data_IF_112804066146
#
_entry.id   IF_112804066146
#
_cell.length_a   1.000
_cell.length_b   1.000
_cell.length_c   1.000
_cell.angle_alpha   90.00
_cell.angle_beta   90.00
_cell.angle_gamma   90.00
#
_symmetry.space_group_name_H-M   'P 1'
#
loop_
_entity.id
_entity.type
_entity.pdbx_description
1 polymer ?
#
# COMPACT_ATOMS: atom_id res chain seq x y z
N UNK A 1 39.68 -43.64 -28.67
CA UNK A 1 38.42 -44.34 -27.94
C UNK A 1 38.40 -43.51 -27.09
N UNK A 2 38.01 -42.78 -26.43
CA UNK A 2 37.81 -41.99 -25.19
C UNK A 2 36.36 -41.79 -25.32
N UNK A 3 35.49 -42.47 -24.09
CA UNK A 3 34.06 -42.76 -23.72
C UNK A 3 33.89 -41.53 -22.92
N UNK A 4 33.01 -40.59 -23.19
CA UNK A 4 32.39 -39.72 -22.47
C UNK A 4 31.16 -39.76 -21.84
N UNK A 5 31.21 -40.67 -21.13
CA UNK A 5 29.96 -40.83 -20.17
C UNK A 5 28.87 -39.68 -19.71
N UNK A 6 27.44 -39.29 -19.99
CA UNK A 6 26.72 -38.15 -19.31
C UNK A 6 26.44 -38.86 -18.62
N UNK A 7 26.17 -38.58 -17.31
CA UNK A 7 25.44 -38.55 -15.76
C UNK A 7 24.22 -37.62 -16.33
N UNK A 8 23.16 -38.18 -16.57
CA UNK A 8 21.94 -36.76 -16.07
C UNK A 8 21.49 -37.12 -15.02
N UNK A 9 21.74 -36.09 -14.13
CA UNK A 9 20.66 -36.38 -12.98
C UNK A 9 19.25 -35.52 -13.00
N UNK A 10 18.24 -36.80 -12.71
CA UNK A 10 17.00 -36.10 -12.95
C UNK A 10 17.00 -36.18 -11.23
N UNK A 11 16.88 -34.55 -10.66
CA UNK A 11 16.49 -34.49 -9.45
C UNK A 11 14.63 -34.39 -9.29
N UNK A 12 14.12 -35.38 -8.90
CA UNK A 12 13.30 -35.72 -8.55
C UNK A 12 12.67 -35.27 -7.30
N UNK A 13 11.99 -33.66 -7.29
CA UNK A 13 11.57 -32.54 -6.52
C UNK A 13 10.28 -33.36 -6.22
N UNK A 14 10.34 -33.60 -4.45
CA UNK A 14 8.94 -34.21 -3.99
C UNK A 14 8.53 -32.95 -3.73
N UNK A 15 7.46 -32.88 -4.96
CA UNK A 15 6.20 -31.60 -3.71
C UNK A 15 5.39 -32.05 -3.18
N UNK A 16 5.86 -32.35 -1.90
CA UNK A 16 4.94 -32.42 -0.66
C UNK A 16 3.64 -31.31 -1.68
N UNK A 17 2.81 -31.67 -2.50
CA UNK A 17 1.43 -30.72 -2.03
C UNK A 17 0.66 -30.95 -0.96
N UNK A 18 0.63 -29.41 -0.07
CA UNK A 18 -0.06 -29.26 1.17
C UNK A 18 -1.16 -29.17 0.30
N UNK A 19 -2.07 -29.86 1.30
CA UNK A 19 -3.84 -29.85 1.16
C UNK A 19 -3.93 -28.11 1.27
N UNK A 20 -4.73 -28.00 -0.21
CA UNK A 20 -5.40 -26.59 -0.17
C UNK A 20 -6.49 -26.23 0.72
N UNK A 21 -6.64 -25.65 1.17
CA UNK A 21 -7.60 -24.83 2.15
C UNK A 21 -9.51 -25.28 1.09
N UNK A 22 -10.20 -25.72 2.34
CA UNK A 22 -11.43 -26.06 1.15
C UNK A 22 -12.38 -25.73 2.10
N UNK A 23 -13.46 -25.21 2.02
CA UNK A 23 -14.94 -25.01 2.07
C UNK A 23 -15.60 -25.67 1.85
N UNK A 24 -17.08 -25.97 2.72
CA UNK A 24 -17.82 -26.73 2.41
C UNK A 24 -19.40 -26.66 3.29
N UNK A 25 -20.43 -27.70 3.01
CA UNK A 25 -21.50 -27.55 3.95
C UNK A 25 -21.91 -26.15 4.16
N UNK A 26 -21.67 -25.32 3.49
CA UNK A 26 -21.93 -23.98 3.59
C UNK A 26 -23.42 -23.64 3.58
N UNK A 27 -24.53 -23.17 4.77
CA UNK A 27 -25.63 -23.30 5.53
C UNK A 27 -25.74 -21.63 5.39
N UNK A 28 -27.22 -20.94 5.82
CA UNK A 28 -27.19 -19.67 5.71
C UNK A 28 -29.01 -19.37 6.75
N UNK A 29 -29.23 -19.29 7.55
CA UNK A 29 -29.58 -18.91 8.38
C UNK A 29 -30.47 -17.65 9.12
N UNK A 30 -31.50 -16.96 9.03
CA UNK A 30 -31.82 -15.72 9.73
C UNK A 30 -32.60 -15.82 10.87
N UNK A 31 -32.09 -15.19 12.31
CA UNK A 31 -33.31 -15.27 13.38
C UNK A 31 -33.69 -13.98 13.98
N UNK A 32 -34.85 -13.98 14.42
CA UNK A 32 -35.64 -12.66 14.56
C UNK A 32 -35.22 -11.91 14.74
N UNK A 33 -33.63 -11.26 15.45
CA UNK A 33 -33.02 -10.18 15.37
C UNK A 33 -32.53 -9.56 13.99
N UNK A 34 -33.05 -10.22 12.73
CA UNK A 34 -32.72 -10.14 11.46
C UNK A 34 -30.64 -10.33 11.36
N UNK A 35 -30.10 -11.11 12.36
CA UNK A 35 -28.89 -11.67 12.66
C UNK A 35 -29.22 -12.70 11.17
N UNK A 36 -27.97 -12.42 10.43
CA UNK A 36 -27.64 -13.78 9.38
C UNK A 36 -26.64 -14.35 10.36
N UNK A 37 -26.55 -15.54 10.09
CA UNK A 37 -25.32 -16.61 10.38
C UNK A 37 -25.33 -17.38 9.53
N UNK A 38 -24.22 -17.47 8.59
CA UNK A 38 -23.62 -18.57 7.16
C UNK A 38 -22.75 -19.20 8.53
N UNK A 39 -22.99 -20.50 8.43
CA UNK A 39 -22.10 -21.56 8.57
C UNK A 39 -21.69 -22.54 8.05
N UNK A 40 -20.17 -22.82 7.95
CA UNK A 40 -19.25 -23.75 7.09
C UNK A 40 -18.15 -24.36 7.53
N UNK A 41 -18.33 -25.06 6.99
CA UNK A 41 -16.50 -26.39 7.15
C UNK A 41 -15.46 -26.17 6.66
N UNK A 42 -14.28 -25.79 7.03
CA UNK A 42 -13.17 -25.12 6.93
C UNK A 42 -12.11 -26.36 6.74
N UNK A 43 -11.47 -27.17 5.82
CA UNK A 43 -10.71 -28.34 5.99
C UNK A 43 -9.56 -27.76 5.15
N UNK A 44 -7.95 -29.12 5.32
CA UNK A 44 -7.15 -28.92 4.82
C UNK A 44 -5.85 -28.09 5.40
N UNK A 45 -6.30 -27.05 5.23
CA UNK A 45 -5.03 -25.62 5.38
C UNK A 45 -5.56 -24.56 5.77
N UNK A 46 -4.86 -23.51 6.53
CA UNK A 46 -5.13 -22.17 7.01
C UNK A 46 -5.62 -21.60 6.24
N UNK A 47 -6.33 -20.48 6.07
CA UNK A 47 -7.25 -19.78 4.31
C UNK A 47 -7.64 -18.21 5.19
N UNK A 48 -7.59 -17.36 4.51
CA UNK A 48 -8.63 -16.12 4.75
C UNK A 48 -9.73 -16.80 3.87
N UNK A 49 -10.76 -16.12 4.96
CA UNK A 49 -11.95 -16.65 4.66
C UNK A 49 -13.01 -15.32 3.86
N UNK A 50 -13.41 -14.90 2.93
CA UNK A 50 -14.50 -14.09 2.15
C UNK A 50 -15.79 -14.72 1.98
N UNK A 51 -16.22 -13.67 2.21
CA UNK A 51 -17.86 -14.13 2.20
C UNK A 51 -18.66 -13.06 0.87
N UNK A 52 -19.59 -13.29 0.48
CA UNK A 52 -20.09 -12.58 -0.69
C UNK A 52 -21.41 -13.37 -0.22
N UNK A 53 -22.96 -12.90 -0.85
CA UNK A 53 -23.86 -12.73 -0.74
C UNK A 53 -24.41 -12.69 -2.37
N UNK A 54 -25.12 -13.44 -2.24
CA UNK A 54 -25.72 -13.49 -3.90
C UNK A 54 -27.47 -13.60 -4.16
N UNK A 55 -28.27 -13.03 -4.40
CA UNK A 55 -29.74 -12.95 -5.49
C UNK A 55 -29.96 -13.46 -6.43
N UNK A 56 -31.17 -13.09 -6.92
CA UNK A 56 -31.94 -13.52 -8.18
C UNK A 56 -31.13 -14.90 -8.27
N UNK A 57 -32.08 -15.95 -8.48
CA UNK A 57 -32.30 -17.34 -8.01
C UNK A 57 -31.98 -18.18 -9.50
N UNK A 58 -32.03 -17.16 -10.83
CA UNK A 58 -32.29 -17.72 -11.94
C UNK A 58 -30.96 -17.49 -12.26
N UNK A 59 -30.18 -16.17 -12.08
CA UNK A 59 -28.80 -15.37 -12.41
C UNK A 59 -28.56 -14.92 -11.20
N UNK A 60 -27.64 -15.85 -10.52
CA UNK A 60 -26.82 -15.12 -9.33
C UNK A 60 -26.12 -13.95 -9.35
N UNK A 61 -26.84 -12.80 -8.21
CA UNK A 61 -25.66 -11.75 -8.95
C UNK A 61 -25.03 -11.24 -7.35
N UNK A 62 -24.32 -10.82 -7.22
CA UNK A 62 -23.32 -10.46 -5.97
C UNK A 62 -23.38 -9.01 -5.48
N UNK A 63 -23.91 -9.34 -4.39
CA UNK A 63 -24.49 -7.76 -3.91
C UNK A 63 -23.32 -6.65 -3.40
N UNK A 64 -22.33 -7.45 -3.43
CA UNK A 64 -21.18 -6.52 -3.21
C UNK A 64 -21.28 -5.72 -1.71
N UNK A 65 -19.70 -5.49 -1.63
CA UNK A 65 -19.56 -5.09 0.24
C UNK A 65 -20.40 -3.74 0.81
N UNK A 66 -20.65 -2.84 -0.43
CA UNK A 66 -21.92 -2.08 -0.27
C UNK A 66 -22.90 -2.15 0.48
N UNK A 67 -23.69 -3.34 0.21
CA UNK A 67 -24.64 -3.97 1.20
C UNK A 67 -24.11 -4.92 2.50
N UNK A 68 -22.75 -4.99 2.22
CA UNK A 68 -22.45 -5.26 3.56
C UNK A 68 -21.34 -4.74 4.78
N UNK A 69 -22.12 -3.77 4.54
CA UNK A 69 -21.59 -2.54 5.60
C UNK A 69 -22.46 -2.09 6.44
N UNK A 70 -22.39 -1.47 7.84
CA UNK A 70 -22.95 -0.30 8.49
C UNK A 70 -23.82 0.61 8.44
N UNK A 71 -23.09 1.32 7.10
CA UNK A 71 -23.35 3.28 6.65
C UNK A 71 -22.01 3.85 6.78
N UNK A 72 -22.04 5.08 5.88
CA UNK A 72 -21.01 5.63 6.12
C UNK A 72 -20.45 6.04 7.46
N UNK A 73 -18.76 5.51 7.76
CA UNK A 73 -18.29 5.49 8.35
C UNK A 73 -18.22 4.60 10.06
N UNK A 74 -18.80 3.62 9.63
CA UNK A 74 -19.14 2.69 10.27
C UNK A 74 -17.96 1.55 10.24
N UNK A 75 -17.98 0.46 10.64
CA UNK A 75 -17.41 -0.85 10.52
C UNK A 75 -18.17 -1.47 9.82
N UNK A 76 -17.80 -2.88 9.04
CA UNK A 76 -18.99 -3.68 8.49
C UNK A 76 -19.48 -4.43 9.12
N UNK A 77 -20.38 -4.77 9.16
CA UNK A 77 -21.51 -5.43 9.29
C UNK A 77 -21.30 -6.75 9.29
N UNK A 78 -20.63 -7.40 9.30
CA UNK A 78 -20.25 -8.82 8.40
C UNK A 78 -19.14 -8.89 9.49
N UNK A 79 -19.34 -9.78 10.44
CA UNK A 79 -18.37 -10.76 12.01
C UNK A 79 -18.12 -11.86 11.03
N UNK A 80 -16.42 -12.70 11.37
CA UNK A 80 -16.07 -13.57 10.91
C UNK A 80 -15.91 -13.88 9.75
N UNK A 81 -16.60 -13.19 8.54
CA UNK A 81 -15.86 -12.38 7.34
C UNK A 81 -14.62 -11.87 7.37
N UNK A 82 -13.94 -12.22 6.11
CA UNK A 82 -12.89 -11.55 5.28
C UNK A 82 -11.65 -11.72 6.41
N UNK A 83 -11.58 -12.41 7.05
CA UNK A 83 -10.63 -12.46 8.25
C UNK A 83 -9.63 -13.78 8.15
N UNK A 84 -8.42 -13.76 8.69
CA UNK A 84 -7.47 -15.25 8.76
C UNK A 84 -8.70 -16.02 9.66
N UNK A 85 -8.55 -17.43 9.20
CA UNK A 85 -8.67 -18.94 10.16
C UNK A 85 -7.82 -19.42 9.82
N UNK A 86 -7.24 -20.33 11.13
CA UNK A 86 -6.35 -21.45 10.94
C UNK A 86 -6.68 -22.57 11.80
N UNK A 87 -7.66 -22.88 12.18
CA UNK A 87 -8.50 -23.93 12.64
C UNK A 87 -9.15 -24.74 11.59
N UNK A 88 -9.18 -25.92 10.82
CA UNK A 88 -9.83 -26.95 10.66
C UNK A 88 -11.27 -27.05 11.51
N UNK A 89 -12.47 -26.87 10.82
CA UNK A 89 -13.27 -27.62 11.47
C UNK A 89 -14.81 -26.33 11.31
N UNK A 90 -15.64 -26.28 11.80
CA UNK A 90 -17.00 -25.42 12.15
C UNK A 90 -16.65 -24.53 12.27
N UNK A 91 -16.82 -23.10 11.41
CA UNK A 91 -17.19 -22.02 11.34
C UNK A 91 -18.53 -21.17 11.16
N UNK A 92 -18.38 -19.91 12.08
CA UNK A 92 -19.66 -19.09 11.48
C UNK A 92 -19.22 -17.72 11.24
N UNK A 93 -19.93 -17.12 10.63
CA UNK A 93 -20.10 -15.59 10.06
C UNK A 93 -21.55 -14.87 10.49
N UNK A 94 -21.44 -13.77 11.17
CA UNK A 94 -22.57 -12.83 11.50
C UNK A 94 -23.00 -12.14 10.53
N UNK A 95 -23.65 -11.81 9.72
CA UNK A 95 -24.01 -10.48 9.51
C UNK A 95 -25.24 -9.80 9.82
N UNK A 96 -25.83 -8.38 9.66
CA UNK A 96 -26.81 -7.92 9.63
C UNK A 96 -26.94 -6.96 8.80
N UNK A 97 -28.64 -7.08 7.57
CA UNK A 97 -28.55 -6.33 6.54
C UNK A 97 -28.47 -5.30 7.09
N UNK A 98 -29.06 -4.09 6.62
CA UNK A 98 -28.62 -2.63 6.97
C UNK A 98 -30.55 -2.42 6.34
N UNK A 99 -31.35 -3.17 5.38
CA UNK A 99 -32.60 -3.02 5.37
C UNK A 99 -33.10 -4.05 6.12
N UNK A 100 -34.87 -4.50 6.36
CA UNK A 100 -35.50 -5.53 6.50
C UNK A 100 -35.43 -6.28 4.61
N UNK A 101 -35.65 -7.27 4.62
CA UNK A 101 -36.14 -7.91 3.36
C UNK A 101 -37.86 -7.87 3.26
N UNK A 102 -38.14 -7.61 2.17
CA UNK A 102 -39.99 -7.82 1.73
C UNK A 102 -40.65 -6.77 3.15
N UNK A 103 -41.80 -6.87 2.81
CA UNK A 103 -42.87 -6.57 3.50
C UNK A 103 -43.53 -7.52 5.03
N UNK A 104 -43.36 -6.98 6.36
CA UNK A 104 -44.08 -7.70 7.35
C UNK A 104 -42.79 -8.98 8.01
N UNK A 105 -42.09 -9.77 7.21
CA UNK A 105 -41.53 -10.87 8.14
C UNK A 105 -40.25 -10.89 8.33
N UNK A 106 -38.98 -9.73 7.93
CA UNK A 106 -37.84 -9.58 8.21
C UNK A 106 -37.03 -10.75 8.24
N UNK A 107 -37.65 -11.99 7.20
CA UNK A 107 -36.81 -13.13 7.04
C UNK A 107 -36.36 -12.94 5.50
N UNK A 108 -35.46 -13.82 4.87
CA UNK A 108 -34.82 -13.40 3.54
C UNK A 108 -35.36 -14.32 2.77
N UNK A 109 -36.04 -14.29 1.46
CA UNK A 109 -37.03 -15.04 0.79
C UNK A 109 -36.19 -16.39 0.73
N UNK A 110 -36.49 -17.42 0.95
CA UNK A 110 -35.66 -18.94 1.22
C UNK A 110 -35.18 -19.60 -0.47
N UNK A 111 -34.08 -19.76 -0.69
CA UNK A 111 -33.75 -20.19 -2.38
C UNK A 111 -33.65 -19.24 -3.18
N UNK A 112 -33.89 -17.62 -2.47
CA UNK A 112 -33.65 -16.59 -3.84
C UNK A 112 -32.43 -15.82 -3.41
N UNK A 113 -31.77 -16.26 -2.06
CA UNK A 113 -30.44 -16.06 -1.47
C UNK A 113 -29.33 -17.11 -1.68
N UNK A 114 -28.24 -16.96 -1.32
CA UNK A 114 -27.04 -17.94 -1.00
C UNK A 114 -25.80 -17.22 -0.39
N UNK A 115 -25.22 -17.68 0.59
CA UNK A 115 -24.39 -17.05 0.68
C UNK A 115 -22.65 -17.92 0.10
N UNK A 116 -22.27 -17.43 -0.24
CA UNK A 116 -20.98 -17.93 -1.57
C UNK A 116 -19.88 -17.83 -0.35
N UNK A 117 -19.27 -18.48 0.60
CA UNK A 117 -17.68 -18.64 1.16
C UNK A 117 -16.44 -19.36 0.04
N UNK A 118 -15.56 -18.45 0.37
CA UNK A 118 -14.47 -18.72 -0.69
C UNK A 118 -13.65 -18.95 0.69
N UNK A 119 -12.42 -19.49 0.92
CA UNK A 119 -11.09 -19.87 1.04
C UNK A 119 -10.25 -19.59 0.40
N UNK A 120 -9.14 -18.40 0.70
CA UNK A 120 -8.10 -18.57 0.03
C UNK A 120 -6.92 -18.92 0.44
N UNK A 121 -5.91 -19.27 -0.57
CA UNK A 121 -4.91 -20.15 0.14
C UNK A 121 -3.93 -18.92 0.56
N UNK A 122 -3.08 -19.23 1.94
CA UNK A 122 -2.35 -18.64 2.60
C UNK A 122 -1.24 -18.10 1.34
N UNK A 123 -0.45 -18.22 0.28
CA UNK A 123 -0.05 -17.30 -0.24
C UNK A 123 -0.53 -16.62 -1.41
N UNK A 124 -2.32 -16.86 -1.79
CA UNK A 124 -3.16 -16.33 -2.54
C UNK A 124 -4.36 -15.56 -1.82
N UNK A 125 -3.93 -14.74 -0.78
CA UNK A 125 -4.74 -13.82 -0.25
C UNK A 125 -5.02 -12.65 -0.68
N UNK A 126 -6.55 -12.21 -0.31
CA UNK A 126 -7.30 -11.41 -1.66
C UNK A 126 -6.82 -9.71 -1.82
N UNK A 127 -7.29 -9.47 -2.90
CA UNK A 127 -6.54 -8.46 -3.86
C UNK A 127 -6.43 -6.91 -2.97
N UNK A 128 -7.46 -6.66 -1.42
CA UNK A 128 -7.17 -5.79 -0.42
C UNK A 128 -7.32 -5.92 1.03
N UNK A 129 -6.57 -5.59 1.59
CA UNK A 129 -6.38 -5.48 3.06
C UNK A 129 -6.52 -4.57 3.86
N UNK A 130 -7.50 -4.73 5.19
CA UNK A 130 -7.85 -3.05 5.80
C UNK A 130 -7.29 -3.67 7.02
N UNK A 131 -6.49 -2.45 8.07
CA UNK A 131 -6.23 -2.91 8.97
C UNK A 131 -6.52 -1.93 9.94
N UNK A 132 -7.78 -1.99 11.26
CA UNK A 132 -7.80 -0.81 12.05
C UNK A 132 -7.12 -1.10 12.90
N UNK A 133 -6.71 0.65 12.90
CA UNK A 133 -5.55 1.37 13.79
C UNK A 133 -6.38 2.07 15.40
N UNK A 134 -7.50 1.42 15.73
CA UNK A 134 -8.01 2.30 16.69
C UNK A 134 -7.79 1.17 17.89
N UNK A 135 -7.41 1.75 19.18
CA UNK A 135 -6.96 1.32 20.15
C UNK A 135 -7.76 -0.08 20.40
N UNK A 136 -8.99 0.30 20.84
CA UNK A 136 -10.15 -0.91 20.94
C UNK A 136 -10.96 -0.98 19.91
N UNK A 137 -10.41 -2.37 19.32
CA UNK A 137 -12.15 -2.97 18.14
C UNK A 137 -13.43 -2.69 18.82
N UNK A 138 -14.09 -2.44 17.18
CA UNK A 138 -15.59 -2.74 17.79
C UNK A 138 -16.21 -4.24 18.33
N UNK A 139 -17.49 -4.34 19.07
CA UNK A 139 -17.77 -5.90 19.70
C UNK A 139 -17.82 -6.75 18.60
N UNK A 140 -17.00 -7.46 19.05
CA UNK A 140 -17.60 -8.86 17.72
C UNK A 140 -16.39 -9.01 16.70
N UNK A 141 -15.66 -8.41 16.95
CA UNK A 141 -14.09 -8.50 16.09
C UNK A 141 -13.05 -8.80 16.67
N UNK A 142 -12.34 -9.87 16.64
CA UNK A 142 -11.74 -10.46 17.15
C UNK A 142 -10.35 -10.29 16.45
N UNK A 143 -10.00 -9.85 15.41
CA UNK A 143 -8.75 -9.52 14.65
C UNK A 143 -9.12 -8.05 13.68
N UNK A 144 -8.02 -7.64 13.52
CA UNK A 144 -7.67 -5.76 13.11
C UNK A 144 -7.49 -6.01 11.48
N UNK A 145 -7.24 -7.29 10.86
CA UNK A 145 -6.96 -7.39 9.55
C UNK A 145 -7.92 -8.10 8.74
N UNK A 146 -8.30 -7.46 7.75
CA UNK A 146 -9.93 -8.07 7.07
C UNK A 146 -9.22 -7.62 5.80
N UNK A 147 -9.33 -8.67 5.04
CA UNK A 147 -9.03 -8.68 3.92
C UNK A 147 -10.30 -8.69 2.49
N UNK A 148 -10.49 -8.14 1.25
CA UNK A 148 -11.57 -7.65 0.70
C UNK A 148 -11.02 -8.49 -1.02
N UNK A 149 -11.99 -9.43 -1.80
CA UNK A 149 -11.93 -10.07 -2.56
C UNK A 149 -11.84 -9.09 -3.93
N UNK A 150 -12.16 -8.05 -4.00
CA UNK A 150 -11.58 -6.60 -5.16
C UNK A 150 -12.47 -5.71 -4.28
N UNK A 151 -12.02 -4.76 -4.97
CA UNK A 151 -12.58 -3.40 -4.36
C UNK A 151 -13.77 -3.27 -3.99
N UNK A 152 -14.89 -3.63 -5.17
CA UNK A 152 -16.06 -3.60 -5.18
C UNK A 152 -17.00 -4.32 -3.85
N UNK A 153 -15.77 -4.65 -3.12
CA UNK A 153 -16.13 -5.77 -1.40
C UNK A 153 -15.90 -5.03 -0.61
N UNK A 154 -14.86 -3.78 -0.83
CA UNK A 154 -14.53 -2.80 0.65
C UNK A 154 -15.89 -2.43 0.96
N UNK A 155 -16.63 -2.60 2.31
CA UNK A 155 -17.63 -1.92 2.55
C UNK A 155 -17.61 -0.67 2.77
N UNK A 156 -18.44 -0.15 2.43
CA UNK A 156 -19.19 1.61 2.21
C UNK A 156 -18.09 2.03 0.63
N UNK A 157 -16.97 1.43 0.28
CA UNK A 157 -15.83 2.18 -1.14
C UNK A 157 -15.14 2.65 -0.61
N UNK A 158 -13.92 2.74 -1.26
CA UNK A 158 -12.86 2.99 -0.91
C UNK A 158 -12.70 4.50 -0.74
N UNK A 159 -13.33 5.60 -0.82
CA UNK A 159 -13.20 6.80 -0.88
C UNK A 159 -14.93 7.15 -0.22
N UNK A 160 -15.97 6.96 -0.38
CA UNK A 160 -17.38 7.09 0.17
C UNK A 160 -16.81 6.39 1.49
N UNK A 161 -16.28 5.50 1.82
CA UNK A 161 -15.96 5.40 3.76
C UNK A 161 -15.03 6.19 4.49
N UNK A 162 -15.37 6.78 5.12
CA UNK A 162 -13.70 7.76 5.27
C UNK A 162 -12.83 7.08 6.28
N UNK A 163 -13.22 5.90 6.93
CA UNK A 163 -12.59 5.10 7.76
C UNK A 163 -11.28 4.67 7.12
N UNK A 164 -10.86 4.26 5.80
CA UNK A 164 -10.02 3.99 5.42
C UNK A 164 -8.74 5.26 4.87
N UNK A 165 -9.23 6.34 5.56
CA UNK A 165 -8.68 7.52 5.22
C UNK A 165 -8.69 8.41 6.37
N UNK A 166 -8.80 7.62 7.40
CA UNK A 166 -8.75 8.28 9.33
C UNK A 166 -8.28 7.23 10.25
N UNK A 167 -8.77 5.94 10.08
CA UNK A 167 -8.83 4.89 11.59
C UNK A 167 -8.53 3.34 10.61
N UNK A 168 -7.98 3.14 9.65
CA UNK A 168 -7.95 2.16 8.62
C UNK A 168 -6.84 2.21 7.67
N UNK A 169 -6.23 1.64 7.98
CA UNK A 169 -5.30 1.59 6.50
C UNK A 169 -6.31 0.12 5.70
N UNK A 170 -6.28 0.96 4.61
CA UNK A 170 -6.12 0.09 3.28
C UNK A 170 -5.33 0.52 2.24
N UNK A 171 -4.82 -1.00 1.69
CA UNK A 171 -3.93 -1.52 1.32
C UNK A 171 -3.91 -2.44 0.06
N UNK A 172 -3.45 -2.47 -1.16
CA UNK A 172 -3.85 -2.88 -2.28
C UNK A 172 -2.58 -4.00 -2.22
N UNK A 173 -3.27 -5.60 -2.79
CA UNK A 173 -1.91 -6.73 -3.18
C UNK A 173 -1.43 -6.13 -4.87
N UNK A 174 -0.18 -6.08 -4.50
CA UNK A 174 0.75 -6.29 -6.07
C UNK A 174 1.15 -7.31 -6.37
N UNK A 175 0.38 -7.50 -7.42
CA UNK A 175 0.65 -8.99 -7.68
C UNK A 175 2.22 -8.60 -8.77
N UNK A 176 3.38 -8.96 -8.04
CA UNK A 176 4.54 -8.67 -8.63
C UNK A 176 5.49 -9.77 -8.72
N UNK A 177 5.48 -10.92 -7.77
CA UNK A 177 6.17 -12.15 -7.88
C UNK A 177 6.60 -12.65 -8.87
N UNK A 178 7.53 -12.95 -9.21
CA UNK A 178 8.51 -13.44 -10.30
C UNK A 178 7.63 -12.28 -12.05
N UNK A 179 7.24 -11.47 -12.21
CA UNK A 179 7.01 -10.64 -12.94
C UNK A 179 8.18 -9.89 -13.25
N UNK A 180 9.02 -9.77 -14.27
CA UNK A 180 10.02 -9.38 -15.30
C UNK A 180 9.81 -8.14 -15.41
N UNK A 181 10.03 -7.00 -14.96
CA UNK A 181 10.06 -5.74 -15.85
C UNK A 181 11.34 -4.90 -15.60
N UNK A 182 11.12 -3.88 -16.23
CA UNK A 182 12.58 -2.70 -16.11
C UNK A 182 11.86 -1.29 -15.79
N UNK A 183 12.94 -1.21 -14.66
CA UNK A 183 12.51 -0.25 -13.47
C UNK A 183 13.81 0.92 -14.16
N UNK A 184 13.25 2.37 -13.63
CA UNK A 184 14.25 3.46 -14.20
C UNK A 184 13.17 3.99 -16.20
N UNK A 185 13.84 5.15 -16.61
CA UNK A 185 13.67 5.35 -18.15
C UNK A 185 14.41 6.35 -18.80
N UNK A 186 14.70 6.04 -20.09
CA UNK A 186 15.96 6.35 -20.59
C UNK A 186 15.81 7.62 -21.27
N UNK A 187 14.21 8.44 -21.75
CA UNK A 187 14.38 9.18 -22.85
C UNK A 187 13.16 10.07 -22.49
N UNK A 188 13.19 10.67 -21.60
CA UNK A 188 12.13 12.07 -21.56
C UNK A 188 12.68 13.34 -20.91
N UNK A 189 13.69 13.29 -20.38
CA UNK A 189 14.52 14.95 -20.50
C UNK A 189 15.68 14.56 -20.73
N UNK A 190 16.29 15.56 -21.60
CA UNK A 190 18.00 16.09 -21.51
C UNK A 190 17.76 17.42 -20.99
N UNK A 191 16.53 17.99 -20.50
CA UNK A 191 16.99 19.05 -19.82
C UNK A 191 17.63 19.22 -18.62
N UNK A 192 18.18 18.47 -18.08
CA UNK A 192 19.38 18.47 -17.58
C UNK A 192 20.70 17.11 -17.90
N UNK A 193 22.15 17.09 -18.32
CA UNK A 193 22.62 16.10 -18.93
C UNK A 193 22.29 14.76 -17.89
N UNK A 194 22.28 13.87 -17.84
CA UNK A 194 22.41 12.18 -17.18
C UNK A 194 21.66 12.36 -16.08
N UNK A 195 20.75 12.28 -15.79
CA UNK A 195 20.55 11.87 -14.19
C UNK A 195 21.07 10.08 -14.43
N UNK A 196 22.14 9.91 -13.98
CA UNK A 196 22.69 8.48 -13.31
C UNK A 196 21.08 7.74 -12.92
N UNK A 197 20.93 8.20 -11.89
CA UNK A 197 20.16 7.78 -11.04
C UNK A 197 18.36 7.42 -11.43
N UNK A 198 18.52 7.70 -12.89
CA UNK A 198 17.78 7.02 -13.81
C UNK A 198 17.46 6.11 -15.07
N UNK A 199 18.37 5.43 -15.00
CA UNK A 199 19.23 4.23 -15.79
C UNK A 199 18.28 3.09 -15.62
N UNK A 200 17.71 2.55 -16.62
CA UNK A 200 16.72 0.96 -17.21
C UNK A 200 17.87 -0.15 -16.54
N UNK A 201 17.14 -0.56 -15.60
CA UNK A 201 17.26 -2.02 -14.84
C UNK A 201 16.27 -3.06 -14.68
N UNK A 202 16.63 -4.33 -15.08
CA UNK A 202 15.68 -4.95 -15.19
C UNK A 202 15.37 -5.18 -13.80
N UNK A 203 14.52 -5.73 -13.44
CA UNK A 203 13.74 -6.05 -12.08
C UNK A 203 13.01 -6.99 -12.08
N UNK A 204 13.37 -8.33 -10.98
CA UNK A 204 12.39 -9.36 -10.97
C UNK A 204 11.73 -9.14 -9.04
N UNK A 205 10.89 -9.28 -8.68
CA UNK A 205 10.65 -9.07 -7.34
C UNK A 205 9.84 -10.42 -7.13
N UNK A 206 10.61 -11.12 -5.68
CA UNK A 206 10.51 -12.32 -5.46
C UNK A 206 9.31 -12.50 -4.84
N UNK A 207 8.72 -11.70 -4.20
CA UNK A 207 7.38 -12.08 -3.43
C UNK A 207 5.76 -10.67 -3.78
N UNK A 208 4.37 -11.44 -3.75
CA UNK A 208 3.82 -10.31 -3.96
C UNK A 208 3.67 -9.52 -2.78
N UNK A 209 3.39 -7.82 -2.61
CA UNK A 209 2.92 -7.14 -1.28
C UNK A 209 2.01 -6.66 -1.48
N UNK A 210 1.15 -6.23 -0.22
CA UNK A 210 0.60 -5.19 -0.08
C UNK A 210 1.27 -3.52 0.01
N UNK A 211 0.26 -2.50 -0.49
CA UNK A 211 0.70 -1.38 -0.82
C UNK A 211 -0.19 -0.41 -0.22
N UNK A 212 0.10 0.85 0.80
CA UNK A 212 -1.18 1.99 1.27
C UNK A 212 -2.12 1.91 0.03
N UNK A 213 -3.01 2.30 -0.09
CA UNK A 213 -3.85 2.66 -1.11
C UNK A 213 -3.66 4.32 -1.06
N UNK A 214 -3.74 4.64 0.17
CA UNK A 214 -3.16 6.30 0.10
C UNK A 214 -1.76 6.42 0.85
N UNK A 215 -1.50 7.83 1.03
CA UNK A 215 -0.40 8.26 1.45
C UNK A 215 -0.85 7.79 2.96
N UNK A 216 -0.40 7.79 4.47
CA UNK A 216 -0.16 7.73 5.48
C UNK A 216 -1.04 9.11 5.89
N UNK A 217 -2.27 8.95 6.22
CA UNK A 217 -3.30 10.13 6.57
C UNK A 217 -2.60 10.84 8.40
N UNK A 218 -2.74 12.09 8.34
CA UNK A 218 -2.78 11.96 9.68
C UNK A 218 -3.42 11.99 10.67
N UNK A 219 -4.88 11.72 10.77
CA UNK A 219 -5.32 10.88 11.35
C UNK A 219 -4.74 9.40 12.05
N UNK A 220 -4.47 8.73 10.65
CA UNK A 220 -3.48 7.66 10.90
C UNK A 220 -2.71 7.40 11.79
N UNK A 221 -1.77 8.63 11.52
CA UNK A 221 -0.78 8.51 12.04
C UNK A 221 -0.91 9.22 13.44
N UNK A 222 -1.77 9.77 13.99
CA UNK A 222 -1.94 10.15 15.60
C UNK A 222 -2.62 8.99 16.20
N UNK A 223 -3.29 8.83 15.43
CA UNK A 223 -3.81 6.98 15.98
C UNK A 223 -2.73 6.44 16.37
N UNK A 224 -1.96 6.24 15.66
CA UNK A 224 -0.59 5.28 15.86
C UNK A 224 0.16 5.83 17.13
N UNK A 225 0.65 6.80 16.36
CA UNK A 225 1.94 7.81 17.20
C UNK A 225 1.41 8.78 18.90
N UNK A 226 0.51 8.79 18.60
CA UNK A 226 -0.70 9.95 19.81
C UNK A 226 -0.21 11.65 19.87
N UNK A 227 0.25 11.42 18.29
CA UNK A 227 0.34 13.03 17.78
C UNK A 227 0.64 13.34 16.60
N UNK A 228 0.50 14.69 16.13
CA UNK A 228 0.45 14.83 14.83
C UNK A 228 1.37 16.15 14.46
N UNK A 229 2.31 15.39 13.74
CA UNK A 229 3.57 16.65 13.43
C UNK A 229 3.28 17.52 12.67
N UNK A 230 2.28 17.41 11.21
CA UNK A 230 2.14 17.82 10.19
C UNK A 230 2.05 19.06 10.19
N UNK A 231 1.73 19.87 9.16
CA UNK A 231 1.79 21.81 8.92
C UNK A 231 0.83 21.79 8.55
N UNK A 232 0.33 21.02 7.01
CA UNK A 232 -1.19 21.51 6.60
C UNK A 232 -2.35 20.89 7.29
N UNK A 233 -2.90 21.90 7.98
CA UNK A 233 -4.21 21.16 8.96
C UNK A 233 -5.45 21.26 8.66
N UNK A 234 -5.64 22.33 7.02
CA UNK A 234 -6.80 22.91 6.82
C UNK A 234 -7.64 22.19 6.00
N UNK A 235 -8.56 21.90 6.25
CA UNK A 235 -9.65 21.17 5.34
C UNK A 235 -9.55 19.22 6.33
N UNK A 236 -8.49 19.54 6.93
CA UNK A 236 -8.97 18.03 8.36
C UNK A 236 -7.87 16.69 8.20
N UNK A 237 -8.46 15.97 8.82
CA UNK A 237 -7.62 14.49 9.13
C UNK A 237 -7.40 13.44 8.30
N UNK A 238 -7.66 13.66 7.10
CA UNK A 238 -7.53 13.06 5.90
C UNK A 238 -6.68 13.43 4.98
N UNK A 239 -6.03 14.80 5.12
CA UNK A 239 -4.62 14.76 4.47
C UNK A 239 -3.52 13.63 5.11
N UNK A 240 -2.41 13.40 3.86
CA UNK A 240 -1.51 13.13 4.34
C UNK A 240 -0.74 13.59 5.15
N UNK A 241 0.21 13.00 6.52
CA UNK A 241 1.06 13.43 7.52
C UNK A 241 2.38 13.61 6.79
N UNK A 242 2.55 15.19 7.07
CA UNK A 242 3.62 15.84 6.49
C UNK A 242 4.72 15.50 7.38
N UNK A 243 6.01 16.54 7.67
CA UNK A 243 7.04 16.74 8.82
C UNK A 243 7.67 15.38 9.45
N UNK A 244 7.46 14.25 8.94
CA UNK A 244 8.05 12.69 9.33
C UNK A 244 9.09 12.95 8.31
N UNK A 245 10.03 12.29 9.00
CA UNK A 245 11.33 11.81 8.93
C UNK A 245 11.61 10.35 8.95
N UNK A 246 12.36 10.11 8.11
CA UNK A 246 12.77 8.24 7.65
C UNK A 246 13.17 7.73 9.03
N UNK A 247 13.49 8.35 10.29
CA UNK A 247 13.70 7.77 11.40
C UNK A 247 12.84 8.01 12.69
N UNK A 248 11.50 8.67 11.74
CA UNK A 248 10.35 8.64 12.94
C UNK A 248 9.55 7.52 12.18
N UNK A 249 9.54 7.70 10.50
CA UNK A 249 8.86 6.57 9.99
C UNK A 249 9.22 4.85 10.59
N UNK A 250 10.90 5.02 10.76
CA UNK A 250 11.15 3.26 10.75
C UNK A 250 12.18 3.05 12.22
N UNK A 251 13.58 4.12 12.05
CA UNK A 251 14.34 3.80 12.79
C UNK A 251 14.17 4.22 14.54
N UNK A 252 13.80 5.74 14.71
CA UNK A 252 13.66 6.15 15.99
C UNK A 252 14.82 6.17 17.11
N UNK A 253 15.30 6.85 17.56
CA UNK A 253 15.18 8.48 17.83
C UNK A 253 16.87 9.46 17.58
N UNK A 254 16.90 10.30 16.26
CA UNK A 254 17.81 11.33 17.01
C UNK A 254 17.62 12.03 18.52
N UNK A 255 18.42 11.38 19.75
CA UNK A 255 18.11 12.43 20.59
C UNK A 255 18.76 13.17 20.43
N UNK A 256 18.95 14.39 20.14
CA UNK A 256 20.03 15.44 20.20
C UNK A 256 20.94 15.48 20.97
N UNK A 257 20.86 15.23 22.39
CA UNK A 257 21.46 15.14 23.48
C UNK A 257 22.53 13.52 23.31
N UNK A 258 22.06 12.51 22.81
CA UNK A 258 22.73 11.34 22.27
C UNK A 258 23.33 11.06 21.61
N UNK A 259 24.69 12.00 21.62
CA UNK A 259 25.53 11.81 20.61
C UNK A 259 26.45 10.14 19.75
N UNK A 260 25.71 9.71 20.21
CA UNK A 260 26.07 7.76 19.76
C UNK A 260 25.28 8.11 17.70
N UNK A 261 26.43 8.65 17.49
CA UNK A 261 26.65 8.26 15.84
C UNK A 261 27.03 7.40 15.20
N UNK A 262 27.17 6.37 15.95
CA UNK A 262 27.57 5.30 15.39
C UNK A 262 26.15 4.18 15.48
N UNK A 263 25.38 4.11 15.94
CA UNK A 263 24.19 3.36 15.62
C UNK A 263 23.86 3.55 14.27
N UNK A 264 24.50 2.67 13.22
CA UNK A 264 24.13 2.37 12.22
C UNK A 264 22.71 1.55 12.01
N UNK A 265 21.86 2.22 10.75
CA UNK A 265 20.74 1.07 10.55
C UNK A 265 21.24 -0.27 10.62
N UNK A 266 20.27 -1.29 10.69
CA UNK A 266 20.58 -2.58 10.56
C UNK A 266 21.19 -3.31 9.47
N UNK A 267 22.84 -3.77 9.19
CA UNK A 267 22.85 -3.90 7.56
C UNK A 267 22.51 -4.89 7.09
N UNK A 268 21.35 -5.47 7.92
CA UNK A 268 20.38 -6.60 7.36
C UNK A 268 19.46 -6.08 6.82
N UNK A 269 19.72 -6.85 5.18
CA UNK A 269 18.66 -6.08 3.58
C UNK A 269 17.54 -6.91 3.59
N UNK A 270 17.22 -7.46 5.05
CA UNK A 270 15.44 -7.85 5.00
C UNK A 270 14.89 -7.37 5.12
N UNK A 271 13.50 -7.58 4.06
CA UNK A 271 12.57 -7.25 3.94
C UNK A 271 10.99 -7.87 3.91
N UNK A 272 10.90 -7.30 4.49
CA UNK A 272 10.41 -6.41 5.94
C UNK A 272 11.66 -7.22 6.64
N UNK A 273 12.19 -5.87 7.34
CA UNK A 273 12.83 -5.87 8.72
C UNK A 273 12.53 -5.09 10.35
N UNK A 274 13.05 -6.10 10.95
CA UNK A 274 12.42 -4.91 12.14
C UNK A 274 12.70 -3.57 12.46
N UNK A 275 11.52 -2.58 12.15
CA UNK A 275 11.61 -1.39 12.76
C UNK A 275 12.09 -1.08 14.06
N UNK A 276 12.37 -0.34 14.85
CA UNK A 276 12.33 0.76 15.86
C UNK A 276 11.14 -0.04 16.36
N UNK A 277 11.02 -0.53 18.23
CA UNK A 277 9.44 -0.46 18.33
C UNK A 277 9.08 0.91 19.20
N UNK A 278 9.48 1.71 18.88
CA UNK A 278 8.83 3.22 19.10
C UNK A 278 8.74 4.19 17.93
N UNK A 279 9.12 4.00 17.05
CA UNK A 279 8.64 4.52 15.40
C UNK A 279 7.44 4.43 15.30
N UNK A 280 6.78 4.97 13.84
CA UNK A 280 5.43 4.73 13.51
C UNK A 280 5.13 3.62 13.31
N UNK A 281 6.38 2.34 12.06
CA UNK A 281 6.10 1.32 11.71
C UNK A 281 6.23 0.23 12.81
N UNK A 282 7.27 0.59 14.13
CA UNK A 282 7.52 -0.38 14.79
C UNK A 282 6.28 -0.52 15.94
N UNK A 283 5.46 0.77 16.46
CA UNK A 283 4.18 1.06 16.86
C UNK A 283 2.84 0.27 16.01
N UNK A 284 3.15 0.54 14.73
CA UNK A 284 2.04 -0.12 13.81
C UNK A 284 1.91 -1.32 14.14
N UNK A 285 3.29 -2.45 13.90
CA UNK A 285 3.36 -3.94 14.25
C UNK A 285 3.00 -4.41 15.26
N UNK A 286 3.71 -3.10 16.38
CA UNK A 286 2.77 -3.75 17.88
C UNK A 286 1.34 -3.96 17.91
N UNK A 287 0.83 -3.35 17.06
CA UNK A 287 -0.68 -3.21 16.93
C UNK A 287 -1.26 -3.97 15.68
N UNK A 288 -0.46 -4.22 15.17
CA UNK A 288 -1.20 -5.17 14.13
C UNK A 288 -1.68 -6.55 14.25
N UNK A 289 -2.74 -7.19 13.67
CA UNK A 289 -2.17 -8.89 14.28
C UNK A 289 -1.32 -9.23 13.83
N UNK A 290 -0.25 -10.46 14.26
CA UNK A 290 0.48 -11.44 14.40
C UNK A 290 0.66 -11.98 12.84
N UNK A 291 1.76 -11.25 12.33
CA UNK A 291 2.06 -11.93 11.22
C UNK A 291 2.38 -10.97 10.16
N UNK A 292 1.63 -9.67 10.64
CA UNK A 292 2.03 -8.42 9.39
C UNK A 292 2.97 -7.77 9.60
N UNK A 293 4.03 -7.72 8.99
CA UNK A 293 5.36 -6.86 9.15
C UNK A 293 5.14 -6.18 8.28
N UNK A 294 4.78 -4.80 8.32
CA UNK A 294 4.78 -3.63 7.86
C UNK A 294 6.38 -2.87 7.82
N UNK A 295 6.44 -2.59 6.92
CA UNK A 295 7.90 -1.56 6.86
C UNK A 295 7.29 -0.27 5.40
N UNK A 296 8.08 0.35 4.81
CA UNK A 296 8.25 1.05 3.82
C UNK A 296 8.51 0.27 2.89
N UNK A 297 7.60 0.86 1.43
CA UNK A 297 7.83 0.42 0.42
C UNK A 297 9.32 0.42 -0.29
N UNK A 298 10.12 -0.97 -0.58
CA UNK A 298 11.36 -0.97 -1.58
C UNK A 298 11.11 -0.13 -2.63
N UNK A 299 12.37 0.61 -3.25
CA UNK A 299 12.72 1.94 -4.19
C UNK A 299 11.41 0.95 -5.51
N UNK A 300 12.15 -0.32 -5.90
CA UNK A 300 11.44 -1.30 -6.63
C UNK A 300 9.43 -1.66 -6.87
N UNK A 301 9.34 -1.53 -5.66
CA UNK A 301 8.11 -1.83 -5.03
C UNK A 301 7.08 -0.94 -5.27
N UNK A 302 7.92 0.21 -5.06
CA UNK A 302 6.82 1.72 -4.96
C UNK A 302 7.21 2.14 -6.72
N UNK A 303 8.09 2.27 -7.24
CA UNK A 303 7.60 2.18 -9.03
C UNK A 303 6.96 1.32 -9.71
N UNK A 304 7.03 -0.21 -9.50
CA UNK A 304 5.62 -1.19 -10.43
C UNK A 304 4.82 -0.53 -9.58
N UNK A 305 4.52 -0.51 -8.35
CA UNK A 305 2.87 0.13 -7.84
C UNK A 305 2.52 1.73 -8.77
N UNK A 306 3.74 2.33 -8.71
CA UNK A 306 3.21 3.64 -9.63
C UNK A 306 2.81 3.36 -10.88
N UNK A 307 3.51 2.85 -11.58
CA UNK A 307 3.81 2.27 -13.48
C UNK A 307 2.43 1.78 -13.54
N UNK A 308 1.44 0.73 -12.48
CA UNK A 308 0.50 -0.05 -12.72
C UNK A 308 0.56 -0.90 -13.94
N UNK A 309 1.36 -1.19 -14.36
CA UNK A 309 1.43 -2.08 -15.76
C UNK A 309 1.79 -0.48 -17.17
N UNK A 310 2.30 0.29 -16.59
CA UNK A 310 2.82 1.04 -17.91
C UNK A 310 4.51 1.06 -18.36
N UNK A 311 4.62 0.49 -19.08
CA UNK A 311 6.28 0.48 -19.40
C UNK A 311 6.67 2.44 -19.67
N UNK A 312 5.96 2.74 -19.69
CA UNK A 312 6.22 4.33 -20.49
C UNK A 312 4.99 5.28 -20.31
N UNK A 313 4.87 6.70 -19.92
CA UNK A 313 4.17 7.63 -19.31
C UNK A 313 4.06 7.81 -18.29
N UNK A 314 3.14 7.78 -17.57
CA UNK A 314 2.79 8.02 -15.91
C UNK A 314 0.73 8.53 -16.21
N UNK A 315 0.35 7.76 -15.00
CA UNK A 315 -0.93 8.19 -14.78
C UNK A 315 -1.60 9.42 -14.46
N UNK A 316 -2.45 10.40 -14.51
CA UNK A 316 -2.94 11.46 -13.80
C UNK A 316 -4.35 11.46 -14.73
N UNK A 317 -4.74 11.76 -13.01
CA UNK A 317 -6.15 11.82 -12.80
C UNK A 317 -7.30 11.40 -13.82
N UNK A 318 -6.87 10.06 -14.01
CA UNK A 318 -7.76 9.07 -15.09
C UNK A 318 -7.24 9.10 -16.06
N UNK A 319 -6.23 9.34 -17.11
CA UNK A 319 -5.43 9.63 -18.16
C UNK A 319 -4.36 9.01 -17.84
N UNK A 320 -3.34 8.37 -19.09
CA UNK A 320 -2.41 8.15 -19.22
C UNK A 320 -1.41 9.38 -20.17
N UNK A 321 -0.12 10.23 -19.23
CA UNK A 321 0.26 11.18 -19.78
C UNK A 321 1.48 10.85 -20.11
N UNK A 322 2.00 11.29 -21.25
CA UNK A 322 3.21 10.79 -21.87
C UNK A 322 3.55 12.09 -21.66
N UNK A 323 4.95 12.56 -21.61
CA UNK A 323 6.11 13.99 -21.25
C UNK A 323 6.48 13.91 -23.07
N UNK A 324 5.51 14.82 -23.71
CA UNK A 324 6.35 15.34 -24.98
C UNK A 324 7.54 15.49 -25.09
N UNK A 325 8.52 14.63 -26.11
CA UNK A 325 10.37 14.52 -25.44
C UNK A 325 10.64 15.55 -25.51
N UNK A 326 11.75 15.83 -25.23
CA UNK A 326 12.92 16.77 -25.34
C UNK A 326 13.42 18.17 -25.41
N UNK A 327 12.29 18.57 -26.11
CA UNK A 327 11.83 19.99 -26.31
C UNK A 327 10.92 20.89 -25.80
N UNK A 328 10.01 20.35 -24.95
CA UNK A 328 9.35 21.08 -24.31
C UNK A 328 10.11 21.09 -22.92
N UNK A 329 10.82 22.07 -22.23
CA UNK A 329 11.07 22.58 -20.82
C UNK A 329 10.00 22.72 -20.17
N UNK A 330 10.22 22.42 -18.63
CA UNK A 330 9.53 22.50 -17.82
C UNK A 330 8.23 24.14 -17.98
N UNK A 331 8.79 24.83 -18.47
CA UNK A 331 7.53 25.92 -18.81
C UNK A 331 6.72 25.49 -20.08
N UNK A 332 6.52 24.68 -20.19
CA UNK A 332 5.91 24.39 -21.72
C UNK A 332 4.66 23.27 -21.05
N UNK A 333 4.38 22.58 -19.72
CA UNK A 333 3.51 22.01 -19.01
C UNK A 333 2.03 22.46 -18.85
N UNK A 334 1.35 22.56 -19.98
CA UNK A 334 0.19 23.85 -19.64
C UNK A 334 -1.06 22.47 -19.47
N UNK A 335 -2.14 22.63 -18.75
CA UNK A 335 -3.34 22.48 -18.80
C UNK A 335 -3.68 20.72 -18.09
N UNK A 336 -4.19 19.61 -19.27
CA UNK A 336 -4.65 18.62 -18.93
C UNK A 336 -2.74 17.32 -19.45
N UNK A 337 -1.94 18.18 -19.27
CA UNK A 337 -0.52 17.67 -18.62
C UNK A 337 -0.04 17.50 -18.08
N UNK A 338 -0.48 18.39 -16.83
CA UNK A 338 0.17 18.21 -14.98
C UNK A 338 -1.11 17.44 -14.37
N UNK A 339 0.42 16.97 -13.48
CA UNK A 339 -0.83 16.03 -12.11
C UNK A 339 -2.00 17.22 -11.89
N UNK A 340 -3.40 16.56 -11.41
CA UNK A 340 -4.19 16.97 -11.22
C UNK A 340 -4.32 18.09 -9.86
N UNK A 341 -3.36 17.68 -9.20
CA UNK A 341 -3.03 18.42 -8.09
C UNK A 341 -2.37 19.99 -8.50
N UNK A 342 -1.32 19.45 -9.06
CA UNK A 342 -0.61 21.06 -10.18
C UNK A 342 -1.90 21.65 -10.72
N UNK A 343 -2.88 20.78 -11.45
CA UNK A 343 -3.36 21.48 -12.02
C UNK A 343 -4.70 22.30 -10.91
N UNK A 344 -5.47 21.95 -10.22
CA UNK A 344 -6.47 22.23 -9.17
C UNK A 344 -6.08 22.63 -8.01
N UNK A 345 -4.72 22.41 -7.29
CA UNK A 345 -4.75 22.93 -6.06
C UNK A 345 -3.75 23.49 -5.07
N UNK A 346 -2.89 24.47 -7.02
CA UNK A 346 -2.39 25.51 -6.48
C UNK A 346 -0.68 24.37 -6.36
N UNK A 347 -0.32 23.99 -6.72
CA UNK A 347 1.05 23.35 -6.87
C UNK A 347 1.69 23.64 -7.85
N UNK A 348 3.35 23.75 -7.57
CA UNK A 348 4.08 24.65 -8.76
C UNK A 348 3.47 24.61 -9.82
N UNK A 349 3.67 25.95 -11.14
CA UNK A 349 3.16 26.51 -11.75
C UNK A 349 4.25 26.96 -12.56
N UNK A 350 4.48 26.14 -13.97
CA UNK A 350 5.59 27.10 -14.88
C UNK A 350 5.65 28.02 -15.06
N UNK A 351 6.33 28.77 -14.93
CA UNK A 351 6.00 30.45 -14.93
C UNK A 351 6.38 31.33 -13.38
N UNK A 352 6.07 30.29 -12.44
CA UNK A 352 6.88 31.11 -11.13
C UNK A 352 8.21 30.70 -10.43
N UNK A 353 8.18 32.09 -10.52
CA UNK A 353 9.63 32.68 -10.21
C UNK A 353 10.13 32.58 -8.74
N UNK A 354 9.27 32.37 -7.82
CA UNK A 354 8.85 32.33 -5.95
C UNK A 354 9.08 30.93 -5.47
N UNK A 355 10.14 30.73 -4.76
CA UNK A 355 10.58 29.41 -4.64
C UNK A 355 10.47 29.65 -2.73
N UNK A 356 8.79 29.02 -2.65
CA UNK A 356 8.34 28.21 -2.58
C UNK A 356 7.06 29.55 -3.54
N UNK A 357 6.32 28.87 -4.17
CA UNK A 357 5.58 29.13 -5.20
C UNK A 357 4.22 30.01 -4.17
N UNK A 358 4.59 31.71 -4.91
CA UNK A 358 3.62 32.61 -3.50
C UNK A 358 1.92 32.33 -3.33
N UNK A 359 1.70 31.13 -4.61
CA UNK A 359 0.31 30.30 -4.42
C UNK A 359 0.15 29.61 -3.03
N UNK A 360 1.23 28.99 -2.60
CA UNK A 360 0.80 27.78 -1.53
C UNK A 360 0.95 28.90 -0.22
N UNK A 361 -0.53 28.52 0.33
CA UNK A 361 -0.39 28.77 1.31
C UNK A 361 -0.72 28.06 2.77
N UNK A 362 -1.55 28.09 3.96
CA UNK A 362 -1.77 27.00 4.74
C UNK A 362 -3.05 26.16 4.03
N UNK A 363 -3.96 26.47 3.25
CA UNK A 363 -4.93 25.55 2.24
C UNK A 363 -4.84 24.73 1.37
N UNK A 364 -3.73 25.37 0.90
CA UNK A 364 -3.13 24.82 -0.61
C UNK A 364 -1.93 24.31 -0.85
N UNK A 365 -1.27 23.68 0.34
CA UNK A 365 -0.20 22.79 0.25
C UNK A 365 -0.13 21.52 -0.31
N UNK A 366 -0.29 20.45 1.02
CA UNK A 366 -1.00 19.11 0.30
C UNK A 366 -2.90 18.62 0.24
N UNK A 367 -2.76 17.91 -0.56
CA UNK A 367 -4.56 17.68 -0.53
C UNK A 367 -4.81 16.01 0.36
N UNK A 368 -6.27 16.25 0.48
CA UNK A 368 -6.83 15.34 1.21
C UNK A 368 -6.74 14.21 0.11
N UNK A 369 -5.97 12.93 0.69
CA UNK A 369 -5.31 11.71 -0.20
C UNK A 369 -7.14 11.44 -0.93
N UNK A 370 -6.85 11.23 -1.94
CA UNK A 370 -7.72 10.71 -2.65
C UNK A 370 -8.33 11.03 -3.55
N UNK A 371 -8.02 12.95 -3.51
CA UNK A 371 -8.68 13.90 -4.27
C UNK A 371 -8.56 13.69 -6.05
N UNK A 372 -7.96 12.83 -6.59
CA UNK A 372 -7.96 12.30 -7.83
C UNK A 372 -7.68 11.32 -8.23
N UNK A 373 -8.13 10.89 -9.30
CA UNK A 373 -8.17 9.28 -9.36
C UNK A 373 -7.05 8.74 -9.80
N UNK A 374 -7.30 7.74 -9.40
CA UNK A 374 -5.91 6.27 -8.91
C UNK A 374 -5.88 6.13 -10.08
N UNK A 375 -4.01 5.18 -10.48
CA UNK A 375 -3.66 4.41 -11.17
C UNK A 375 -4.56 3.39 -11.46
N UNK A 376 -4.18 2.48 -12.48
CA UNK A 376 -4.78 1.61 -12.90
C UNK A 376 -4.96 0.45 -11.56
N UNK A 377 -4.66 0.17 -10.66
CA UNK A 377 -4.60 -0.80 -10.17
C UNK A 377 -4.86 0.01 -8.46
N UNK A 378 -5.64 0.78 -8.81
CA UNK A 378 -6.68 2.07 -7.54
C UNK A 378 -5.49 2.46 -6.61
N UNK A 379 -4.65 2.85 -7.00
CA UNK A 379 -3.54 3.79 -5.96
C UNK A 379 -3.90 5.21 -6.10
N UNK A 380 -3.87 5.84 -5.10
CA UNK A 380 -3.92 7.31 -5.13
C UNK A 380 -2.78 8.39 -4.54
N UNK A 381 -2.55 9.28 -5.20
CA UNK A 381 -1.55 9.81 -5.03
C UNK A 381 -0.09 9.68 -5.36
N UNK A 382 0.40 8.65 -5.80
CA UNK A 382 1.54 8.16 -6.67
C UNK A 382 2.49 9.31 -7.59
N UNK A 383 1.78 10.40 -8.18
CA UNK A 383 2.33 11.42 -9.09
C UNK A 383 1.88 12.64 -8.17
N UNK A 384 2.78 12.83 -7.08
CA UNK A 384 2.18 14.07 -6.19
C UNK A 384 2.02 13.63 -4.46
N UNK A 385 0.86 15.08 -4.31
CA UNK A 385 1.18 15.21 -2.92
C UNK A 385 2.38 15.41 -1.90
N UNK A 386 2.33 14.21 -2.05
CA UNK A 386 3.51 14.39 -0.83
C UNK A 386 5.12 13.53 -1.41
N UNK A 387 6.15 14.11 -1.10
CA UNK A 387 7.13 12.67 -1.59
C UNK A 387 7.26 11.73 -0.30
N UNK A 388 7.33 10.47 -1.28
CA UNK A 388 7.49 9.22 0.10
C UNK A 388 9.05 8.49 -0.06
N UNK A 389 9.35 8.47 1.79
CA UNK A 389 10.25 7.74 2.02
C UNK A 389 9.97 5.82 1.36
N UNK A 390 11.12 5.88 0.84
CA UNK A 390 10.92 4.15 0.39
C UNK A 390 12.40 3.69 1.31
N UNK A 391 12.39 2.07 1.15
CA UNK A 391 13.64 1.72 2.44
C UNK A 391 15.04 1.71 1.92
N UNK A 392 15.46 1.98 0.74
CA UNK A 392 16.30 2.04 -0.17
C UNK A 392 16.94 3.43 0.18
N UNK A 393 18.51 3.02 0.49
CA UNK A 393 19.26 4.28 0.69
C UNK A 393 19.74 4.83 -0.92
N UNK A 394 19.77 6.23 -0.86
CA UNK A 394 19.42 6.74 -2.24
C UNK A 394 21.24 6.96 -2.44
N UNK A 395 21.40 6.50 -3.66
CA UNK A 395 23.08 7.20 -4.57
C UNK A 395 22.66 7.36 -5.74
N UNK A 396 23.50 8.35 -5.91
CA UNK A 396 23.08 9.05 -7.52
C UNK A 396 23.28 8.42 -8.70
N UNK A 397 24.54 7.52 -8.70
CA UNK A 397 25.22 6.94 -9.64
C UNK A 397 24.90 5.33 -9.76
N UNK A 398 23.74 4.85 -9.12
CA UNK A 398 23.24 3.67 -8.90
C UNK A 398 21.37 2.98 -9.14
N UNK A 399 21.37 2.27 -10.11
CA UNK A 399 20.34 1.63 -10.09
C UNK A 399 20.92 0.18 -10.53
N UNK A 400 22.18 -0.07 -10.73
CA UNK A 400 23.16 -1.43 -10.52
C UNK A 400 23.07 -2.21 -9.20
N UNK A 401 22.54 -1.61 -8.56
CA UNK A 401 23.33 -2.17 -6.87
C UNK A 401 22.08 -2.33 -5.71
N UNK A 402 20.67 -2.73 -6.42
CA UNK A 402 19.56 -3.32 -5.09
C UNK A 402 20.16 -4.73 -4.56
N UNK A 403 21.04 -4.64 -3.62
CA UNK A 403 21.23 -6.03 -3.10
C UNK A 403 22.72 -6.11 -2.68
N UNK A 404 23.72 -4.68 -2.42
CA UNK A 404 24.91 -5.62 -2.22
C UNK A 404 25.95 -4.08 -0.97
N UNK A 405 24.95 -4.00 -0.01
CA UNK A 405 26.39 -3.27 1.30
C UNK A 405 27.42 -4.51 0.89
N UNK A 406 28.38 -4.35 1.56
CA UNK A 406 29.20 -5.57 1.93
C UNK A 406 29.03 -6.45 2.39
N UNK A 407 29.80 -7.38 2.94
CA UNK A 407 28.73 -8.56 3.82
C UNK A 407 29.25 -8.40 5.11
N UNK A 408 29.49 -7.13 5.71
CA UNK A 408 29.73 -6.51 7.17
C UNK A 408 28.58 -5.23 7.57
N UNK A 409 27.94 -4.91 6.33
CA UNK A 409 27.33 -3.79 6.96
C UNK A 409 27.31 -2.27 6.46
N UNK A 410 28.49 -2.16 6.92
CA UNK A 410 29.30 -0.97 7.31
C UNK A 410 29.71 0.21 6.35
N UNK A 411 29.90 -0.12 4.99
CA UNK A 411 30.38 1.00 3.96
C UNK A 411 29.77 0.66 2.59
N UNK A 412 29.45 1.82 1.56
CA UNK A 412 28.87 1.29 0.40
C UNK A 412 30.26 0.61 0.01
N UNK A 413 29.77 0.09 -1.84
CA UNK A 413 30.44 -0.37 -2.59
C UNK A 413 31.97 0.50 -3.06
N UNK A 414 31.95 2.10 -2.74
CA UNK A 414 33.54 2.55 -2.41
C UNK A 414 34.53 2.47 -0.96
N UNK A 415 33.53 2.09 -0.60
CA UNK A 415 34.27 1.84 1.10
C UNK A 415 34.28 3.50 1.89
N UNK A 416 32.92 4.45 1.43
CA UNK A 416 32.88 5.08 2.77
C UNK A 416 31.87 4.47 3.27
N UNK A 417 31.83 4.99 4.81
CA UNK A 417 31.62 4.79 5.84
C UNK A 417 30.09 4.75 5.98
N UNK A 418 29.31 4.48 6.13
CA UNK A 418 27.98 4.87 6.33
C UNK A 418 27.50 5.67 7.63
N UNK A 419 27.41 6.69 7.81
CA UNK A 419 27.83 7.88 9.12
C UNK A 419 26.91 9.03 9.00
N UNK A 420 27.35 9.89 7.76
CA UNK A 420 27.01 11.28 7.92
C UNK A 420 26.18 11.84 7.00
N UNK A 421 26.04 11.35 5.75
CA UNK A 421 25.56 11.69 4.32
C UNK A 421 24.30 10.33 3.59
N UNK A 422 23.99 9.63 4.34
CA UNK A 422 23.41 8.38 3.98
C UNK A 422 21.95 8.79 3.54
N UNK A 423 21.25 9.76 2.36
CA UNK A 423 20.20 9.67 2.13
C UNK A 423 19.35 8.69 1.92
N UNK A 424 17.94 8.49 1.88
CA UNK A 424 17.35 7.70 1.46
C UNK A 424 16.40 7.92 0.62
N UNK A 425 16.01 7.01 -0.30
CA UNK A 425 15.25 7.26 -1.70
C UNK A 425 13.73 7.48 -1.17
N UNK A 426 13.67 9.00 -1.51
CA UNK A 426 12.16 9.74 -2.14
C UNK A 426 11.89 9.31 -3.95
N UNK A 427 10.47 9.20 -3.46
CA UNK A 427 9.57 9.27 -4.13
C UNK A 427 8.40 10.14 -4.65
N UNK A 428 7.68 10.28 -5.77
CA UNK A 428 6.23 10.70 -6.11
C UNK A 428 6.07 12.02 -6.42
N UNK A 429 7.54 13.01 -6.03
CA UNK A 429 6.98 14.07 -6.04
C UNK A 429 6.49 14.80 -5.15
N UNK A 430 6.27 15.88 -5.16
CA UNK A 430 5.10 17.09 -4.11
C UNK A 430 4.70 18.21 -4.82
N UNK A 431 4.21 18.85 -3.99
CA UNK A 431 3.13 19.97 -4.80
C UNK A 431 4.36 21.10 -5.01
N UNK A 432 5.21 21.26 -4.12
CA UNK A 432 6.32 22.02 -4.22
C UNK A 432 7.06 22.61 -5.68
N UNK A 433 7.11 21.28 -6.06
CA UNK A 433 8.07 20.66 -7.24
C UNK A 433 7.49 20.85 -8.40
N UNK A 434 8.08 21.11 -9.23
CA UNK A 434 7.25 21.06 -11.00
C UNK A 434 6.52 19.68 -11.20
N UNK A 435 5.97 19.54 -12.14
CA UNK A 435 5.22 17.75 -12.71
C UNK A 435 5.93 17.18 -13.06
N UNK A 436 7.34 17.41 -13.92
CA UNK A 436 8.33 16.67 -14.06
C UNK A 436 8.89 15.79 -13.26
N UNK A 437 9.04 16.41 -11.68
CA UNK A 437 9.21 15.63 -10.50
C UNK A 437 8.02 14.57 -10.32
N UNK A 438 7.40 14.51 -10.16
CA UNK A 438 6.53 13.62 -10.21
C UNK A 438 6.10 12.42 -11.12
N UNK A 439 7.03 12.13 -11.81
CA UNK A 439 7.13 10.70 -12.79
C UNK A 439 7.78 9.58 -11.76
N UNK A 440 7.27 9.26 -12.02
CA UNK A 440 6.99 7.42 -11.37
C UNK A 440 8.85 7.01 -11.97
N UNK A 441 9.64 7.49 -12.51
CA UNK A 441 11.15 7.40 -12.80
C UNK A 441 11.92 8.37 -11.93
N UNK A 442 11.64 9.46 -11.30
CA UNK A 442 12.13 10.46 -10.55
C UNK A 442 12.76 9.60 -9.45
N UNK A 443 13.57 9.90 -8.56
CA UNK A 443 14.30 9.33 -7.51
C UNK A 443 15.32 10.85 -7.31
N UNK A 444 15.02 10.66 -5.69
CA UNK A 444 15.71 11.97 -5.31
C UNK A 444 16.26 11.22 -3.60
N UNK A 445 17.19 11.52 -2.93
CA UNK A 445 17.72 11.73 -1.64
C UNK A 445 16.80 12.39 -1.10
N UNK A 446 17.04 12.25 0.50
CA UNK A 446 16.65 12.60 1.24
C UNK A 446 17.52 12.32 2.89
N UNK A 447 17.97 13.11 3.89
CA UNK A 447 18.33 12.49 4.75
C UNK A 447 17.51 12.11 5.64
N UNK A 448 17.96 11.18 6.27
CA UNK A 448 17.36 10.26 7.60
C UNK A 448 16.51 11.10 8.79
N UNK A 449 17.63 11.99 9.07
CA UNK A 449 16.98 12.87 10.06
C UNK A 449 15.97 13.54 9.65
N UNK A 450 15.62 14.29 7.76
CA UNK A 450 15.48 15.69 7.76
C UNK A 450 14.15 15.35 8.09
N UNK A 451 12.77 16.28 8.40
CA UNK A 451 11.49 15.95 8.07
C UNK A 451 10.98 17.67 7.59
N UNK A 452 10.51 17.62 6.30
CA UNK A 452 10.11 18.58 5.78
C UNK A 452 8.42 18.48 5.48
N UNK A 453 7.64 19.92 4.86
CA UNK A 453 6.55 19.84 4.99
C UNK A 453 5.54 19.33 3.92
N UNK A 454 6.55 18.91 2.53
CA UNK A 454 6.46 17.89 1.59
C UNK A 454 6.77 16.64 1.54
N UNK A 455 7.25 15.90 2.71
CA UNK A 455 8.01 14.78 3.07
C UNK A 455 6.65 14.06 3.59
N UNK A 456 6.26 12.46 3.23
CA UNK A 456 5.70 11.88 3.81
C UNK A 456 6.18 10.54 3.79
N UNK A 457 4.97 9.55 3.92
CA UNK A 457 5.47 8.15 3.16
C UNK A 457 4.08 7.65 3.56
N UNK A 458 4.13 5.98 3.06
CA UNK A 458 3.46 5.08 2.31
C UNK A 458 3.96 3.81 3.04
N UNK A 459 3.09 2.90 3.80
CA UNK A 459 3.38 1.48 4.24
C UNK A 459 2.94 0.17 3.18
N UNK A 460 3.86 -0.15 3.39
CA UNK A 460 3.93 -2.16 2.46
C UNK A 460 4.17 -3.34 3.60
N UNK A 461 3.39 -3.99 3.08
CA UNK A 461 3.79 -5.68 3.76
C UNK A 461 3.83 -6.74 2.95
N UNK A 462 4.45 -8.00 2.98
CA UNK A 462 4.46 -9.07 2.13
C UNK A 462 3.10 -9.55 2.14
N UNK A 463 2.83 -10.11 0.67
CA UNK A 463 1.16 -10.63 0.71
C UNK A 463 1.36 -12.32 1.27
N UNK A 464 0.40 -12.79 2.26
CA UNK A 464 0.62 -13.62 2.48
C UNK A 464 -0.08 -14.07 3.96
N UNK A 465 -0.18 -15.14 4.54
CA UNK A 465 -0.14 -15.39 5.65
C UNK A 465 1.02 -16.22 6.07
N UNK A 466 1.61 -15.74 7.12
CA UNK A 466 2.93 -16.42 8.33
C UNK A 466 2.05 -17.52 9.10
#
# INVERSE_FOLDING_TARGET
>A
MKNIILFSAVFASAVCSAALPKVSQVSMSQDFTRTVTVKYYLAGAPAVITLDVQTNSQNWASIGGAALDKGTNATPNVQGAFVKVTADGWHEIKWQPLRSWGDAVRKFPAGEMRAVVKAWAPDDTPDYMAVDLRETLPAGFGERVRYYPSEAFVPGGVLSNEVYRRTTLLLRRIRAKNVPWTMGGTDWDQVSASRPAEQRVSVTLDHDYYIGVFEITQQQWQTVCGNNPSYYKVDGDMRPCDQVSYARLREKTYDAAASDENKLPDPAYAWPADPNPDSFLGKLRARADAGIDFDLPGDAQWEFAARAGLSEGYWNNGKILRFPGANKTVNTLYGDDMPGRNQSNGGWLPGDTTYPPSTIGATNGTAIVGSYAPNAWGLYDMHGNLFEFCLDFYQEDVYLFCGRINANGTADLNGNTMGENCMRVRRSGCFHYAPTVCRFTVRDGCSQKDAYVTLGGRVACRAGLK
#
